data_IF_302927645935
#
_entry.id   IF_302927645935
#
_cell.length_a   1.000
_cell.length_b   1.000
_cell.length_c   1.000
_cell.angle_alpha   90.00
_cell.angle_beta   90.00
_cell.angle_gamma   90.00
#
_symmetry.space_group_name_H-M   'P 1'
#
loop_
_entity.id
_entity.type
_entity.pdbx_description
1 polymer ?
#
# COMPACT_ATOMS: atom_id res chain seq x y z
N UNK A 1 4.93 17.35 5.30
CA UNK A 1 4.88 17.61 3.95
C UNK A 1 3.43 16.41 3.58
N UNK A 2 2.43 16.91 2.69
CA UNK A 2 1.79 16.38 2.32
C UNK A 2 2.29 15.22 1.76
N UNK A 3 1.69 14.05 1.94
CA UNK A 3 2.05 12.59 1.16
C UNK A 3 1.68 13.27 -0.52
N UNK A 4 2.81 13.37 -1.38
CA UNK A 4 2.41 13.35 -3.13
C UNK A 4 1.80 11.74 -3.01
N UNK A 5 0.48 12.39 -4.08
CA UNK A 5 -0.39 11.49 -4.22
C UNK A 5 0.32 10.39 -5.12
N UNK A 6 0.03 9.02 -4.56
CA UNK A 6 0.39 7.63 -5.10
C UNK A 6 0.35 7.55 -6.57
N UNK A 7 1.51 8.03 -7.65
CA UNK A 7 0.78 8.03 -8.99
C UNK A 7 0.09 7.02 -9.34
N UNK A 8 -0.92 7.18 -10.24
CA UNK A 8 -1.20 6.06 -11.24
C UNK A 8 -1.00 5.79 -12.23
N UNK A 9 -0.51 4.46 -12.66
CA UNK A 9 0.43 4.27 -13.86
C UNK A 9 0.06 3.18 -14.33
N UNK A 10 -1.08 2.59 -14.36
CA UNK A 10 -1.24 1.52 -15.37
C UNK A 10 -2.02 1.99 -16.83
N UNK A 11 -1.57 0.87 -17.92
CA UNK A 11 -1.31 1.36 -19.21
C UNK A 11 -2.47 0.45 -20.39
N UNK A 12 -3.55 -0.75 -19.55
CA UNK A 12 -4.27 -1.44 -20.05
C UNK A 12 -5.95 -0.67 -19.89
N UNK A 13 -6.07 0.09 -18.81
CA UNK A 13 -7.51 1.08 -19.42
C UNK A 13 -6.87 2.34 -18.09
N UNK A 14 -7.57 3.30 -18.95
CA UNK A 14 -7.25 4.57 -18.15
C UNK A 14 -8.35 4.12 -17.08
N UNK A 15 -8.17 4.50 -15.26
CA UNK A 15 -9.18 4.75 -14.78
C UNK A 15 -10.05 5.72 -14.97
N UNK A 16 -11.10 5.35 -14.53
CA UNK A 16 -12.61 6.10 -15.00
C UNK A 16 -12.38 7.43 -14.60
N UNK A 17 -12.00 8.80 -15.15
CA UNK A 17 -12.12 9.94 -14.98
C UNK A 17 -12.42 10.68 -13.14
N UNK A 18 -13.55 9.98 -12.89
CA UNK A 18 -14.45 10.04 -11.57
C UNK A 18 -12.93 9.93 -10.54
N UNK A 19 -12.45 8.96 -10.88
CA UNK A 19 -10.87 8.21 -9.57
C UNK A 19 -10.08 8.86 -9.15
N UNK A 20 -9.57 10.10 -10.71
CA UNK A 20 -8.88 11.19 -10.35
C UNK A 20 -8.92 12.78 -9.50
N UNK A 21 -10.55 12.69 -10.13
CA UNK A 21 -11.47 13.49 -9.26
C UNK A 21 -11.65 13.54 -8.08
N UNK A 22 -12.08 12.39 -7.72
CA UNK A 22 -11.82 11.86 -6.09
C UNK A 22 -10.64 11.11 -5.06
N UNK A 23 -9.83 11.06 -5.82
CA UNK A 23 -8.78 11.13 -5.05
C UNK A 23 -7.77 12.63 -5.19
N UNK A 24 -8.13 13.21 -5.48
CA UNK A 24 -7.31 14.71 -5.01
C UNK A 24 -7.97 15.20 -4.19
N UNK A 25 -9.30 14.95 -3.24
CA UNK A 25 -10.14 15.16 -1.83
C UNK A 25 -9.43 14.99 -0.95
N UNK A 26 -8.33 13.56 -1.09
CA UNK A 26 -7.59 13.39 -0.04
C UNK A 26 -6.34 14.17 0.31
N UNK A 27 -6.88 15.21 1.04
CA UNK A 27 -5.62 16.41 0.82
C UNK A 27 -4.60 15.64 2.23
N UNK A 28 -4.84 14.78 3.28
CA UNK A 28 -4.16 14.38 4.01
C UNK A 28 -3.74 12.95 4.26
N UNK A 29 -3.36 12.09 3.39
CA UNK A 29 -3.20 10.81 2.77
C UNK A 29 -1.63 10.58 3.80
N UNK A 30 -1.81 9.67 5.02
CA UNK A 30 -0.67 9.24 6.07
C UNK A 30 -0.29 8.10 5.14
N UNK A 31 -0.78 7.25 4.74
CA UNK A 31 -0.23 5.75 4.87
C UNK A 31 -1.67 5.20 3.74
N UNK A 32 -0.61 4.77 2.76
CA UNK A 32 -1.02 3.95 1.56
C UNK A 32 -1.05 2.43 1.59
N UNK A 33 -2.17 1.82 1.77
CA UNK A 33 -1.86 -0.14 1.61
C UNK A 33 -2.16 -0.24 0.25
N UNK A 34 -1.37 -0.91 -0.76
CA UNK A 34 -1.52 -1.68 -1.72
C UNK A 34 -1.35 -2.99 -1.76
N UNK A 35 -2.54 -3.14 -2.04
CA UNK A 35 -2.95 -4.72 -1.81
C UNK A 35 -3.36 -5.79 -3.44
N UNK A 36 -2.33 -6.61 -3.61
CA UNK A 36 -2.07 -7.97 -4.46
C UNK A 36 -1.60 -7.19 -5.79
N UNK A 37 -0.86 -8.06 -6.71
CA UNK A 37 -0.02 -7.66 -7.67
C UNK A 37 -0.64 -6.12 -8.60
N UNK A 38 -1.70 -6.88 -8.99
CA UNK A 38 -2.21 -5.71 -9.85
C UNK A 38 -2.17 -4.51 -9.06
N UNK A 39 -2.70 -4.28 -8.06
CA UNK A 39 -2.40 -2.82 -7.46
C UNK A 39 -1.05 -2.35 -7.18
N UNK A 40 -0.47 -3.25 -7.13
CA UNK A 40 1.01 -2.82 -7.00
C UNK A 40 1.44 -3.00 -8.47
N UNK A 41 1.51 -3.56 -9.97
CA UNK A 41 1.76 -3.00 -10.87
C UNK A 41 1.29 -0.89 -10.89
N UNK A 42 -0.13 -1.05 -10.65
CA UNK A 42 -1.21 -0.03 -11.01
C UNK A 42 -0.61 0.99 -9.90
N UNK A 43 0.10 1.15 -9.16
CA UNK A 43 0.98 2.18 -7.86
C UNK A 43 2.20 2.37 -7.98
N UNK A 44 2.79 1.34 -7.66
CA UNK A 44 4.10 1.28 -8.07
C UNK A 44 4.76 0.51 -9.27
N UNK A 45 4.51 0.39 -10.23
CA UNK A 45 4.82 0.12 -11.43
C UNK A 45 6.16 -0.65 -11.41
N UNK A 46 5.68 -1.69 -10.56
CA UNK A 46 6.38 -2.75 -10.69
C UNK A 46 6.45 -3.78 -11.86
N UNK A 47 5.74 -3.84 -12.44
CA UNK A 47 5.36 -4.11 -13.98
C UNK A 47 5.12 -6.02 -13.70
N UNK A 48 6.58 -6.74 -14.61
CA UNK A 48 6.28 -8.25 -14.10
C UNK A 48 7.28 -9.00 -12.90
N UNK A 49 7.41 -7.89 -11.77
CA UNK A 49 8.08 -8.30 -10.66
C UNK A 49 7.16 -8.85 -9.66
N UNK A 50 7.90 -9.94 -9.47
CA UNK A 50 6.98 -11.22 -8.36
C UNK A 50 6.61 -10.51 -7.26
N UNK A 51 5.29 -10.78 -6.67
CA UNK A 51 4.75 -10.57 -5.86
C UNK A 51 5.65 -10.38 -4.42
N UNK A 52 5.77 -11.62 -4.43
CA UNK A 52 6.82 -11.35 -2.61
C UNK A 52 8.04 -10.79 -2.84
N UNK A 53 8.90 -10.60 -4.09
CA UNK A 53 10.02 -9.39 -4.41
C UNK A 53 9.42 -7.74 -4.00
N UNK A 54 8.34 -7.66 -4.79
CA UNK A 54 7.66 -6.23 -4.28
C UNK A 54 7.19 -6.24 -2.48
N UNK A 55 6.75 -7.42 -1.87
CA UNK A 55 6.55 -7.05 -0.74
C UNK A 55 8.20 -7.20 0.60
N UNK A 56 9.15 -8.05 0.09
CA UNK A 56 10.06 -8.51 0.76
C UNK A 56 10.47 -7.19 0.70
N UNK A 57 11.09 -6.70 -0.23
CA UNK A 57 11.56 -4.81 -0.97
C UNK A 57 10.34 -3.72 -0.44
N UNK A 58 9.15 -3.98 0.56
CA UNK A 58 8.35 -2.96 0.75
C UNK A 58 9.00 -1.31 1.76
N UNK A 59 10.12 -1.54 2.23
CA UNK A 59 11.05 -0.60 2.27
C UNK A 59 11.58 0.76 1.43
N UNK A 60 11.44 -0.07 0.41
CA UNK A 60 11.56 0.81 -0.99
C UNK A 60 10.49 2.14 -0.93
N UNK A 61 9.33 1.53 -0.84
CA UNK A 61 7.95 2.25 -0.67
C UNK A 61 7.26 3.34 1.00
N UNK A 62 8.47 2.65 1.78
CA UNK A 62 8.06 3.62 3.15
C UNK A 62 8.22 4.68 2.90
N UNK A 63 7.68 5.85 3.65
CA UNK A 63 6.36 4.95 4.99
C UNK A 63 5.38 5.58 4.21
N UNK A 64 5.07 5.82 3.04
CA UNK A 64 3.98 6.50 2.17
C UNK A 64 3.03 5.47 2.19
N UNK A 65 3.82 4.30 1.39
CA UNK A 65 2.98 3.24 0.78
C UNK A 65 3.75 1.88 1.17
N UNK A 66 2.60 1.07 1.34
CA UNK A 66 2.86 -0.45 1.79
C UNK A 66 2.25 -1.47 1.04
N UNK A 67 3.32 -2.33 0.22
CA UNK A 67 3.16 -3.23 -0.87
C UNK A 67 2.38 -4.30 0.55
N UNK A 68 1.56 -4.94 -0.07
CA UNK A 68 1.02 -6.42 0.94
C UNK A 68 -0.11 -7.18 0.07
N UNK A 69 0.85 -9.11 0.19
CA UNK A 69 -0.38 -9.94 -0.29
C UNK A 69 -1.76 -9.46 -0.35
N UNK A 70 -2.75 -9.59 -1.10
CA UNK A 70 -4.14 -9.44 -1.19
C UNK A 70 -4.83 -10.68 0.01
N UNK A 71 -5.66 -10.15 0.61
CA UNK A 71 -5.87 -10.84 1.68
C UNK A 71 -6.91 -11.96 1.27
N UNK A 72 -6.68 -13.00 0.39
CA UNK A 72 -7.59 -13.91 -0.18
C UNK A 72 -7.29 -14.82 0.57
N UNK A 73 -8.01 -16.09 0.86
CA UNK A 73 -7.79 -17.97 1.69
C UNK A 73 -6.64 -18.38 0.73
N UNK A 74 -6.42 -17.94 -0.69
CA UNK A 74 -5.61 -18.29 -1.16
C UNK A 74 -4.37 -18.41 -1.04
N UNK A 75 -4.31 -17.01 -0.32
CA UNK A 75 -2.55 -16.21 0.06
C UNK A 75 -2.72 -17.42 1.15
N UNK A 76 -2.67 -18.33 1.44
CA UNK A 76 -2.40 -18.51 2.81
C UNK A 76 -1.16 -19.90 2.66
N UNK A 77 -1.04 -20.40 1.45
CA UNK A 77 -0.21 -21.10 1.38
C UNK A 77 1.33 -20.24 1.16
N UNK A 78 1.23 -18.95 0.63
CA UNK A 78 1.91 -17.89 0.30
C UNK A 78 2.28 -17.78 1.97
N UNK A 79 1.44 -17.26 2.99
CA UNK A 79 1.95 -16.91 4.33
C UNK A 79 3.05 -18.04 4.82
N UNK A 80 2.32 -18.94 4.74
CA UNK A 80 2.83 -20.32 4.83
C UNK A 80 4.83 -20.70 4.83
N UNK A 81 4.78 -19.92 3.50
CA UNK A 81 6.17 -20.19 2.73
C UNK A 81 6.91 -18.96 3.07
N UNK A 82 6.65 -18.25 3.28
CA UNK A 82 6.95 -16.71 3.67
C UNK A 82 6.82 -16.01 5.11
N UNK A 83 7.52 -16.84 6.23
CA UNK A 83 7.34 -16.33 7.38
C UNK A 83 8.10 -15.16 7.94
N UNK A 84 8.64 -14.89 7.27
CA UNK A 84 9.14 -13.63 7.36
C UNK A 84 8.17 -12.19 7.55
N UNK A 85 7.02 -12.73 6.45
CA UNK A 85 5.65 -11.32 6.53
C UNK A 85 5.35 -11.31 7.81
N UNK A 86 5.00 -12.19 8.95
CA UNK A 86 4.43 -11.84 9.86
C UNK A 86 5.71 -11.33 10.94
N UNK A 87 6.93 -11.91 10.47
CA UNK A 87 8.00 -11.72 11.72
C UNK A 87 8.57 -10.16 11.44
N UNK A 88 8.86 -9.41 10.45
CA UNK A 88 9.29 -8.36 9.81
C UNK A 88 8.69 -7.04 9.36
N UNK A 89 7.17 -7.68 8.79
CA UNK A 89 6.42 -6.65 7.61
C UNK A 89 5.03 -6.66 8.39
N UNK A 90 4.72 -7.32 9.56
CA UNK A 90 3.10 -6.90 9.94
C UNK A 90 3.42 -5.97 11.37
N UNK A 91 5.04 -6.25 11.85
CA UNK A 91 4.93 -5.87 13.03
C UNK A 91 5.54 -4.42 12.62
N UNK A 92 6.31 -4.02 11.64
CA UNK A 92 6.16 -2.79 11.12
C UNK A 92 4.63 -2.12 10.55
N UNK A 93 4.37 -2.44 9.60
CA UNK A 93 3.34 -2.39 9.57
C UNK A 93 2.01 -1.38 10.49
N UNK A 94 1.82 -2.44 11.57
CA UNK A 94 1.09 -1.94 12.55
C UNK A 94 1.65 -0.89 13.48
N UNK A 95 3.25 -0.79 14.04
CA UNK A 95 3.49 0.63 14.47
C UNK A 95 3.33 1.70 13.92
N UNK A 96 3.24 1.50 12.33
CA UNK A 96 2.90 2.80 11.29
C UNK A 96 1.22 2.79 11.20
N UNK A 97 0.50 2.04 11.39
CA UNK A 97 -0.71 1.92 11.09
C UNK A 97 -1.18 2.84 12.85
N UNK A 98 -0.35 2.16 13.96
CA UNK A 98 -0.93 2.98 15.21
C UNK A 98 -0.59 4.45 15.16
N UNK A 99 1.08 4.79 14.90
CA UNK A 99 1.60 6.16 14.72
C UNK A 99 0.27 7.00 14.09
N UNK A 100 -0.31 6.54 12.64
CA UNK A 100 -1.27 7.31 11.82
C UNK A 100 -2.12 7.56 12.43
N UNK A 101 -2.95 6.71 13.36
CA UNK A 101 -4.08 6.83 14.35
C UNK A 101 -4.20 7.63 15.61
N UNK A 102 -3.10 7.62 16.03
CA UNK A 102 -2.48 8.47 17.15
C UNK A 102 -2.01 9.86 17.28
N UNK A 103 -1.98 9.74 15.56
CA UNK A 103 -1.19 11.27 15.63
C UNK A 103 -2.46 12.42 14.79
N UNK A 104 -4.00 11.44 14.77
CA UNK A 104 -5.27 12.23 14.74
C UNK A 104 -5.37 12.72 15.99
N UNK A 105 -5.25 13.80 16.25
CA UNK A 105 -6.49 14.35 17.37
C UNK A 105 -7.34 14.62 16.28
N UNK A 106 -8.47 14.36 16.76
CA UNK A 106 -10.00 14.82 16.75
C UNK A 106 -10.21 16.43 17.38
N UNK A 107 -10.43 17.80 16.79
CA UNK A 107 -10.82 18.47 17.05
C UNK A 107 -9.61 18.86 17.16
N UNK A 108 -10.04 20.04 15.75
CA UNK A 108 -9.50 21.44 16.24
C UNK A 108 -11.05 22.41 15.37
N UNK A 109 -11.84 23.38 16.46
CA UNK A 109 -13.39 23.81 16.05
C UNK A 109 -13.83 24.17 14.77
#
# INVERSE_FOLDING_TARGET
APAKAVPCRYARSAPPAWREAFMQRFERLSLVIVLGSYAMDYHLGTGKTPLTRVVEAWREHWPQAFPLPHPSPRNNRWLVRNPWFQQDVLPALQARVQAVLTANPKETP
#
